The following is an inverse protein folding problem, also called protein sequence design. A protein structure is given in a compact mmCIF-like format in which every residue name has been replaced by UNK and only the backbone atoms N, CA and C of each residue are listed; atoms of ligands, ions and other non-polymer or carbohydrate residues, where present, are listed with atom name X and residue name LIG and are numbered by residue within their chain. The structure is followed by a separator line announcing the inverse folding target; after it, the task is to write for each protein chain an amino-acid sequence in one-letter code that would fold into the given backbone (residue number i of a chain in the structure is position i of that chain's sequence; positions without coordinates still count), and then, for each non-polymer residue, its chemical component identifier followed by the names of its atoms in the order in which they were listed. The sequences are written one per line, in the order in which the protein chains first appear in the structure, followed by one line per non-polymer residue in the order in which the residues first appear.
data_IF_398918391784
#
_entry.id   IF_398918391784
#
_cell.length_a   1.000
_cell.length_b   1.000
_cell.length_c   1.000
_cell.angle_alpha   90.00
_cell.angle_beta   90.00
_cell.angle_gamma   90.00
#
_symmetry.space_group_name_H-M   'P 1'
#
loop_
_entity.id
_entity.type
_entity.pdbx_description
1 polymer ?
#
# COMPACT_ATOMS: atom_id res chain seq x y z
N UNK A 1 7.91 18.33 -23.47
CA UNK A 1 7.65 17.76 -22.72
C UNK A 1 7.48 16.51 -22.88
N UNK A 2 8.61 15.65 -22.42
CA UNK A 2 8.89 13.90 -22.35
C UNK A 2 7.91 13.49 -21.76
N UNK A 3 7.26 12.21 -22.19
CA UNK A 3 5.53 11.52 -21.64
C UNK A 3 7.05 11.06 -20.91
N UNK A 4 6.97 11.07 -19.33
CA UNK A 4 7.28 9.95 -18.87
C UNK A 4 6.71 8.33 -19.18
N UNK A 5 8.10 7.63 -19.38
CA UNK A 5 7.62 6.42 -19.35
C UNK A 5 6.48 5.78 -18.42
N UNK A 6 5.20 5.58 -18.73
CA UNK A 6 4.39 5.06 -17.79
C UNK A 6 3.89 4.10 -18.13
N UNK A 7 4.52 2.58 -17.25
CA UNK A 7 3.95 1.24 -17.31
C UNK A 7 3.04 1.03 -16.41
N UNK A 8 1.40 0.44 -16.60
CA UNK A 8 0.53 -0.30 -15.83
C UNK A 8 1.46 -1.85 -15.21
N UNK A 9 0.96 -1.78 -14.27
CA UNK A 9 1.58 -3.31 -12.80
C UNK A 9 0.39 -4.18 -12.40
N UNK A 10 -0.55 -3.65 -12.37
CA UNK A 10 -2.04 -4.36 -12.56
C UNK A 10 -3.01 -3.26 -11.89
N UNK A 11 -4.10 -3.53 -12.31
CA UNK A 11 -5.34 -3.19 -12.26
C UNK A 11 -6.48 -4.14 -11.19
N UNK A 12 -7.35 -3.37 -10.26
CA UNK A 12 -8.50 -4.22 -10.00
C UNK A 12 -9.41 -3.25 -9.55
N UNK A 13 -10.99 -3.57 -10.32
CA UNK A 13 -12.02 -2.94 -9.62
C UNK A 13 -12.78 -3.80 -8.33
N UNK A 14 -13.92 -3.18 -8.45
CA UNK A 14 -14.52 -3.76 -6.87
C UNK A 14 -15.49 -2.76 -6.78
N UNK A 15 -16.10 -3.08 -5.50
CA UNK A 15 -17.66 -2.38 -5.19
C UNK A 15 -17.48 -0.97 -4.74
N UNK A 16 -16.04 -0.84 -4.56
CA UNK A 16 -15.57 0.39 -3.64
C UNK A 16 -14.52 1.38 -5.19
N UNK A 17 -14.71 1.27 -6.08
CA UNK A 17 -14.04 1.79 -7.28
C UNK A 17 -12.83 0.96 -8.03
N UNK A 18 -11.98 1.18 -8.85
CA UNK A 18 -11.51 0.60 -9.79
C UNK A 18 -9.68 1.49 -8.65
N UNK A 19 -8.77 0.48 -8.80
CA UNK A 19 -7.54 0.86 -8.14
C UNK A 19 -6.21 0.72 -9.83
N UNK A 20 -5.69 1.34 -9.61
CA UNK A 20 -4.60 0.60 -10.48
C UNK A 20 -3.22 0.87 -10.03
N UNK A 21 -2.30 0.20 -9.97
CA UNK A 21 -0.72 0.79 -10.15
C UNK A 21 0.00 0.71 -11.06
N UNK A 22 0.76 1.77 -10.98
CA UNK A 22 1.34 2.26 -12.63
C UNK A 22 3.07 2.48 -12.07
N UNK A 23 3.93 2.28 -12.88
CA UNK A 23 5.37 2.48 -13.00
C UNK A 23 5.46 3.94 -13.75
N UNK A 24 6.21 5.05 -12.97
CA UNK A 24 6.35 6.19 -14.09
C UNK A 24 7.70 6.51 -14.01
N UNK A 25 8.49 6.79 -15.03
CA UNK A 25 10.13 6.45 -15.39
C UNK A 25 10.39 8.01 -15.35
N UNK A 26 11.36 8.27 -14.26
CA UNK A 26 11.66 9.79 -14.18
C UNK A 26 12.70 10.50 -14.96
N UNK A 27 12.79 11.16 -15.21
CA UNK A 27 14.62 12.01 -16.43
C UNK A 27 15.63 11.37 -16.02
N UNK A 28 15.81 11.05 -14.80
CA UNK A 28 17.01 10.42 -14.51
C UNK A 28 17.12 8.83 -13.96
N UNK A 29 16.11 8.36 -15.04
CA UNK A 29 15.96 6.91 -15.23
C UNK A 29 15.16 6.44 -13.58
N UNK A 30 14.88 7.05 -12.84
CA UNK A 30 14.19 6.94 -11.65
C UNK A 30 12.79 5.97 -11.74
N UNK A 31 12.65 5.04 -11.34
CA UNK A 31 10.86 4.24 -11.58
C UNK A 31 10.19 4.85 -9.58
N UNK A 32 9.38 5.26 -10.22
CA UNK A 32 8.27 5.84 -9.12
C UNK A 32 7.35 5.08 -9.27
N UNK A 33 6.62 4.65 -7.88
CA UNK A 33 5.11 4.05 -8.66
C UNK A 33 3.84 4.89 -8.16
N UNK A 34 3.14 4.53 -8.61
CA UNK A 34 1.91 5.69 -8.76
C UNK A 34 0.92 4.76 -8.42
N UNK A 35 -0.50 5.24 -7.59
CA UNK A 35 -1.59 4.45 -7.48
C UNK A 35 -2.56 5.80 -7.85
N UNK A 36 -3.56 4.74 -8.75
CA UNK A 36 -4.38 5.50 -9.24
C UNK A 36 -6.08 5.16 -8.86
N UNK A 37 -6.80 6.14 -8.27
CA UNK A 37 -8.00 5.40 -7.60
C UNK A 37 -8.96 6.03 -8.71
N UNK A 38 -10.09 5.53 -9.27
CA UNK A 38 -11.15 5.73 -9.70
C UNK A 38 -10.63 6.86 -11.37
N UNK A 39 -9.39 6.31 -11.77
CA UNK A 39 -9.07 7.52 -12.60
C UNK A 39 -7.95 8.64 -12.26
N UNK A 40 -7.87 8.79 -11.28
CA UNK A 40 -7.82 9.83 -10.42
C UNK A 40 -6.25 9.82 -9.71
N UNK A 41 -5.09 10.34 -9.55
CA UNK A 41 -4.06 9.83 -9.19
C UNK A 41 -4.05 10.45 -7.92
N UNK A 42 -3.63 9.21 -6.53
CA UNK A 42 -4.09 9.30 -5.51
C UNK A 42 -2.76 9.80 -4.52
N UNK A 43 -1.72 8.87 -5.11
CA UNK A 43 -0.73 8.94 -4.45
C UNK A 43 0.70 8.36 -5.23
N UNK A 44 1.75 8.56 -4.54
CA UNK A 44 3.19 8.06 -5.20
C UNK A 44 4.34 7.58 -4.23
N UNK A 45 5.39 7.20 -4.69
CA UNK A 45 6.40 7.11 -3.98
C UNK A 45 7.34 7.78 -3.63
N UNK A 46 7.11 9.10 -4.41
CA UNK A 46 8.14 10.05 -4.32
C UNK A 46 8.61 10.39 -3.02
N UNK A 47 7.80 10.97 -2.23
CA UNK A 47 7.66 11.26 -0.84
C UNK A 47 7.58 10.55 0.10
N UNK A 48 7.71 9.62 1.23
CA UNK A 48 7.15 9.06 1.60
C UNK A 48 7.59 9.09 3.44
N UNK A 49 7.91 10.30 3.92
CA UNK A 49 8.61 10.79 4.53
C UNK A 49 7.55 10.98 6.11
N UNK A 50 6.10 11.32 5.20
CA UNK A 50 4.86 11.52 6.08
C UNK A 50 4.38 10.46 6.44
N UNK A 51 4.05 9.01 5.68
CA UNK A 51 3.75 7.87 6.48
C UNK A 51 4.71 7.44 7.37
N UNK A 52 6.30 7.42 7.15
CA UNK A 52 6.81 6.88 8.14
C UNK A 52 6.84 7.47 9.43
N UNK A 53 6.96 8.87 9.61
CA UNK A 53 6.61 9.85 10.26
C UNK A 53 5.82 9.78 11.00
N UNK A 54 4.45 9.33 10.37
CA UNK A 54 2.68 9.20 11.06
C UNK A 54 3.05 7.54 11.94
N UNK A 55 3.67 6.71 11.53
CA UNK A 55 3.76 5.33 12.01
C UNK A 55 4.62 5.39 13.13
N UNK A 56 6.04 6.06 13.18
CA UNK A 56 6.76 6.33 14.39
C UNK A 56 6.24 7.55 15.13
N UNK A 57 5.75 8.67 15.22
CA UNK A 57 4.88 9.30 15.63
C UNK A 57 3.71 8.77 16.85
N UNK A 58 3.08 7.77 16.15
CA UNK A 58 1.71 7.22 16.69
C UNK A 58 2.23 6.31 17.81
N UNK A 59 3.44 5.51 16.85
CA UNK A 59 3.82 4.34 17.88
C UNK A 59 4.99 5.06 19.25
N UNK A 60 5.66 6.33 18.94
CA UNK A 60 5.96 6.90 20.09
C UNK A 60 4.98 7.25 21.34
N UNK A 61 4.12 7.42 21.34
CA UNK A 61 2.72 7.78 22.14
C UNK A 61 2.11 6.68 22.97
N UNK A 62 2.41 5.53 22.24
CA UNK A 62 1.80 4.17 22.74
C UNK A 62 3.43 3.72 23.71
N UNK A 63 2.32 3.43 24.80
CA UNK A 63 3.45 2.40 26.20
C UNK A 63 2.72 1.18 25.95
N UNK A 64 3.81 0.27 26.04
CA UNK A 64 4.06 -0.86 26.84
C UNK A 64 4.79 -2.07 25.41
N UNK A 65 4.99 -3.24 25.28
CA UNK A 65 5.54 -4.02 24.68
C UNK A 65 4.82 -4.99 23.78
N UNK A 66 3.48 -5.33 23.72
CA UNK A 66 2.53 -5.54 23.09
C UNK A 66 1.38 -4.91 21.87
N UNK A 67 1.97 -4.46 21.31
CA UNK A 67 1.22 -3.10 20.65
C UNK A 67 0.45 -3.93 19.23
N UNK A 68 -1.11 -3.44 18.97
CA UNK A 68 -2.12 -4.24 18.60
C UNK A 68 -2.17 -2.79 17.43
N UNK A 69 -1.39 -2.51 16.53
CA UNK A 69 -1.85 -1.56 15.27
C UNK A 69 -3.34 -1.43 14.08
N UNK A 70 -3.66 -0.32 14.18
CA UNK A 70 -4.76 -0.46 13.46
C UNK A 70 -4.46 0.40 12.44
N UNK A 71 -4.43 0.34 10.90
CA UNK A 71 -4.20 1.43 9.54
C UNK A 71 -5.37 1.70 9.13
N UNK A 72 -5.45 2.89 8.98
CA UNK A 72 -7.00 3.09 8.28
C UNK A 72 -6.16 3.59 6.93
N UNK A 73 -6.47 2.34 6.25
CA UNK A 73 -6.11 2.78 4.71
C UNK A 73 -4.68 2.42 4.70
N UNK A 74 -3.91 1.53 3.48
CA UNK A 74 -2.79 0.72 3.12
C UNK A 74 -2.31 1.96 2.29
N UNK A 75 -2.65 2.56 1.15
CA UNK A 75 -2.18 3.35 0.36
C UNK A 75 -0.69 2.07 -0.50
N UNK A 76 0.20 2.84 -0.62
CA UNK A 76 1.34 1.94 -0.81
C UNK A 76 1.80 0.91 -0.14
N UNK A 77 1.42 1.25 1.50
CA UNK A 77 1.71 0.41 2.81
C UNK A 77 3.15 0.83 3.28
N UNK A 78 3.19 2.42 2.68
CA UNK A 78 4.80 2.59 4.23
C UNK A 78 4.00 2.74 5.43
N UNK A 79 3.19 3.23 5.45
CA UNK A 79 2.60 3.48 7.14
C UNK A 79 2.87 2.09 7.58
N UNK A 80 2.14 1.11 7.02
CA UNK A 80 1.82 -0.41 7.53
C UNK A 80 3.29 -1.17 7.80
N UNK A 81 4.37 -0.81 6.46
CA UNK A 81 5.56 -1.02 6.80
C UNK A 81 6.32 -0.52 8.03
N UNK A 82 6.26 1.15 8.01
CA UNK A 82 6.73 0.80 9.11
C UNK A 82 6.33 0.54 10.68
N UNK A 83 4.75 0.38 11.08
CA UNK A 83 4.60 0.15 12.07
C UNK A 83 4.74 -1.25 12.06
N UNK A 84 4.70 -2.03 11.40
CA UNK A 84 5.48 -3.58 11.77
C UNK A 84 6.91 -3.41 11.95
N UNK A 85 7.79 -2.45 11.55
CA UNK A 85 8.88 -2.64 11.64
C UNK A 85 9.62 -1.98 13.55
N UNK A 86 8.20 -2.01 14.12
CA UNK A 86 8.40 -1.49 15.66
C UNK A 86 8.70 -2.87 16.48
N UNK A 87 9.50 -3.31 17.15
CA UNK A 87 9.45 -4.76 17.66
C UNK A 87 8.56 -4.82 19.09
N UNK A 88 7.47 -3.78 19.39
CA UNK A 88 6.46 -4.24 19.82
C UNK A 88 5.82 -4.10 19.47
N UNK A 89 5.65 -4.29 17.81
CA UNK A 89 3.96 -3.91 17.20
C UNK A 89 4.08 -6.01 16.79
N UNK A 90 2.64 -6.76 17.73
CA UNK A 90 2.00 -7.78 17.29
C UNK A 90 1.33 -7.96 15.76
N UNK A 91 1.61 -9.03 15.00
CA UNK A 91 1.03 -9.07 13.68
C UNK A 91 0.49 -10.31 13.88
N UNK A 92 -0.52 -10.59 13.19
CA UNK A 92 -1.38 -11.74 12.98
C UNK A 92 -2.16 -11.97 11.32
N UNK A 93 -1.98 -12.48 10.52
CA UNK A 93 -2.82 -13.04 9.59
C UNK A 93 -4.23 -13.39 9.75
N UNK A 94 -5.26 -12.58 9.14
CA UNK A 94 -6.00 -13.82 9.39
C UNK A 94 -6.35 -14.40 8.34
N UNK A 95 -6.82 -16.19 8.09
CA UNK A 95 -6.85 -17.30 7.11
C UNK A 95 -7.37 -16.49 5.91
N UNK A 96 -8.26 -15.66 5.72
CA UNK A 96 -9.30 -14.89 4.70
C UNK A 96 -7.72 -14.07 4.14
N UNK A 97 -7.00 -13.27 4.46
CA UNK A 97 -6.07 -12.29 4.10
C UNK A 97 -5.05 -13.33 3.86
N UNK A 98 -4.68 -14.40 3.77
CA UNK A 98 -3.27 -14.92 3.79
C UNK A 98 -3.23 -15.01 2.49
N UNK A 99 -4.47 -15.84 1.69
CA UNK A 99 -4.27 -16.06 -0.12
C UNK A 99 -3.98 -14.85 -0.35
N UNK A 100 -4.35 -13.69 -0.03
CA UNK A 100 -4.03 -11.91 -1.10
C UNK A 100 -2.62 -11.99 -1.17
N UNK A 101 -1.76 -12.19 0.27
CA UNK A 101 -0.59 -11.24 0.17
C UNK A 101 0.64 -12.08 0.72
N UNK A 102 0.34 -13.39 -0.19
CA UNK A 102 1.68 -14.08 -0.23
C UNK A 102 2.50 -13.90 -2.00
N UNK A 103 2.24 -12.90 -2.40
CA UNK A 103 3.02 -12.74 -4.10
C UNK A 103 3.23 -11.47 -4.36
N UNK A 104 3.49 -10.62 -3.32
CA UNK A 104 4.34 -9.30 -2.99
C UNK A 104 3.29 -8.17 -3.49
N UNK A 105 4.45 -7.20 -3.58
CA UNK A 105 3.40 -6.22 -4.16
C UNK A 105 2.99 -6.07 -6.00
N UNK A 106 1.72 -6.58 -6.16
CA UNK A 106 1.10 -6.44 -7.30
C UNK A 106 1.09 -7.56 -8.57
N UNK A 107 1.13 -9.05 -7.73
CA UNK A 107 0.56 -9.81 -8.46
C UNK A 107 -0.30 -11.22 -8.26
N UNK A 108 -1.33 -10.91 -8.39
CA UNK A 108 -1.99 -12.04 -8.38
C UNK A 108 -3.46 -11.46 -7.35
N UNK A 109 -4.19 -11.04 -7.93
CA UNK A 109 -6.05 -10.60 -8.25
C UNK A 109 -6.61 -11.50 -9.05
N UNK A 110 -7.06 -12.44 -7.99
CA UNK A 110 -8.14 -13.63 -8.73
C UNK A 110 -9.95 -13.28 -8.90
N UNK A 111 -10.24 -13.19 -10.33
CA UNK A 111 -11.69 -12.17 -9.91
C UNK A 111 -12.90 -12.74 -9.78
N UNK A 112 -12.46 -14.09 -8.68
CA UNK A 112 -13.43 -15.29 -7.72
C UNK A 112 -13.30 -14.41 -6.34
N UNK A 113 -14.57 -13.18 -6.02
CA UNK A 113 -14.58 -13.35 -4.91
C UNK A 113 -16.38 -12.84 -4.86
N UNK A 114 -17.05 -14.07 -4.50
CA UNK A 114 -18.58 -13.47 -4.15
C UNK A 114 -18.63 -12.59 -3.45
N UNK A 115 -19.23 -11.76 -3.30
CA UNK A 115 -20.43 -10.52 -2.36
C UNK A 115 -20.79 -10.95 -1.10
N UNK A 116 -19.83 -10.49 0.31
CA UNK A 116 -20.28 -11.35 1.52
C UNK A 116 -21.80 -10.63 1.76
N UNK A 117 -22.85 -11.05 2.03
CA UNK A 117 -23.67 -10.13 2.57
C UNK A 117 -23.74 -10.41 3.84
#
# INVERSE_FOLDING_TARGET
MIDADVRELGRVSGPHGEVVLRRRTAEDGTGHLELIVDGVFAMDDVDTSTERALATEALARCAGTELRVLVGGLGLGWTAATALADPRVRWSTSPSCSRRWSAGPATGCSPRCPPTR
#
